data_IF_936138570518
#
_entry.id   IF_936138570518
#
_cell.length_a   1.000
_cell.length_b   1.000
_cell.length_c   1.000
_cell.angle_alpha   90.00
_cell.angle_beta   90.00
_cell.angle_gamma   90.00
#
_symmetry.space_group_name_H-M   'P 1'
#
loop_
_entity.id
_entity.type
_entity.pdbx_description
1 polymer ?
#
# COMPACT_ATOMS: atom_id res chain seq x y z
N UNK A 1 -6.25 49.32 36.66
CA UNK A 1 -6.95 51.10 35.64
C UNK A 1 -7.20 50.03 34.23
N UNK A 2 -6.45 49.93 33.87
CA UNK A 2 -6.39 48.58 32.47
C UNK A 2 -8.02 48.41 32.08
N UNK A 3 -7.99 46.93 32.86
CA UNK A 3 -9.01 45.89 33.23
C UNK A 3 -10.59 46.52 33.27
N UNK A 4 -10.79 47.70 34.15
CA UNK A 4 -11.96 47.96 34.33
C UNK A 4 -12.01 48.77 32.50
N UNK A 5 -11.27 49.85 31.79
CA UNK A 5 -11.42 50.58 30.71
C UNK A 5 -11.78 49.61 29.93
N UNK A 6 -10.98 48.55 29.91
CA UNK A 6 -11.76 47.13 29.09
C UNK A 6 -12.53 47.02 29.15
N UNK A 7 -13.59 46.41 30.03
CA UNK A 7 -14.74 45.62 30.90
C UNK A 7 -15.50 46.93 30.34
N UNK A 8 -15.36 48.11 30.71
CA UNK A 8 -16.45 49.51 30.16
C UNK A 8 -16.09 49.51 29.21
N UNK A 9 -15.73 49.25 27.84
CA UNK A 9 -15.05 49.65 26.34
C UNK A 9 -16.04 48.50 26.12
N UNK A 10 -16.16 47.24 26.28
CA UNK A 10 -16.42 45.75 25.92
C UNK A 10 -17.89 45.98 25.95
N UNK A 11 -18.26 46.35 27.48
CA UNK A 11 -19.64 46.72 27.29
C UNK A 11 -20.65 47.63 27.15
N UNK A 12 -20.13 48.81 26.59
CA UNK A 12 -20.36 49.55 25.40
C UNK A 12 -20.83 48.91 24.35
N UNK A 13 -19.61 48.28 23.82
CA UNK A 13 -19.27 48.01 22.28
C UNK A 13 -20.32 47.06 22.31
N UNK A 14 -20.33 45.75 23.02
CA UNK A 14 -21.68 44.84 22.79
C UNK A 14 -22.95 44.99 22.97
N UNK A 15 -23.28 46.05 23.86
CA UNK A 15 -24.76 47.14 24.17
C UNK A 15 -24.63 47.21 22.85
N UNK A 16 -24.03 48.35 21.93
CA UNK A 16 -24.07 48.69 20.76
C UNK A 16 -24.26 48.02 19.16
N UNK A 17 -24.24 46.50 19.59
CA UNK A 17 -23.84 45.76 18.70
C UNK A 17 -25.03 44.95 18.82
N UNK A 18 -25.48 44.68 20.29
CA UNK A 18 -27.00 43.87 20.36
C UNK A 18 -27.66 44.75 20.00
N UNK A 19 -27.96 45.91 20.14
CA UNK A 19 -29.02 47.04 19.97
C UNK A 19 -29.27 47.17 18.24
N UNK A 20 -28.04 47.11 17.56
CA UNK A 20 -27.98 46.61 15.99
C UNK A 20 -28.35 45.49 15.26
N UNK A 21 -27.88 44.77 15.92
CA UNK A 21 -28.50 43.29 15.49
C UNK A 21 -29.81 43.02 15.69
N UNK A 22 -30.51 43.91 16.91
CA UNK A 22 -31.62 43.26 17.03
C UNK A 22 -32.24 44.25 16.25
N UNK A 23 -32.30 45.54 16.05
CA UNK A 23 -32.82 46.30 14.39
C UNK A 23 -32.80 46.03 13.36
N UNK A 24 -31.87 44.95 13.34
CA UNK A 24 -31.78 44.19 11.69
C UNK A 24 -31.79 42.56 12.35
N UNK A 25 -32.82 42.35 12.93
CA UNK A 25 -32.68 40.37 13.33
C UNK A 25 -32.89 39.91 12.20
N UNK A 26 -34.01 39.64 10.89
CA UNK A 26 -33.74 39.22 9.78
C UNK A 26 -32.88 38.96 8.89
N UNK A 27 -31.88 40.41 8.89
CA UNK A 27 -30.18 39.93 7.84
C UNK A 27 -29.19 39.08 9.16
N UNK A 28 -29.58 39.25 10.07
CA UNK A 28 -28.74 38.46 10.99
C UNK A 28 -29.08 37.27 11.38
N UNK A 29 -30.11 37.05 11.11
CA UNK A 29 -30.49 35.46 10.89
C UNK A 29 -30.23 34.99 10.06
N UNK A 30 -30.73 35.32 8.51
CA UNK A 30 -30.57 34.90 7.41
C UNK A 30 -29.05 34.74 6.49
N UNK A 31 -28.67 35.54 7.04
CA UNK A 31 -26.45 35.99 6.39
C UNK A 31 -25.82 34.90 6.90
N UNK A 32 -26.19 34.33 8.51
CA UNK A 32 -25.18 33.05 8.77
C UNK A 32 -25.91 31.92 8.55
N UNK A 33 -27.27 31.71 7.87
CA UNK A 33 -27.33 30.02 7.10
C UNK A 33 -27.30 30.34 6.01
N UNK A 34 -27.32 31.07 5.50
CA UNK A 34 -26.95 31.64 4.16
C UNK A 34 -25.41 31.31 3.88
N UNK A 35 -24.45 31.67 4.27
CA UNK A 35 -23.27 31.56 4.94
C UNK A 35 -22.95 30.26 4.95
N UNK A 36 -23.32 29.41 6.09
CA UNK A 36 -23.28 27.93 6.13
C UNK A 36 -23.61 26.86 4.93
N UNK A 37 -24.62 27.05 4.28
CA UNK A 37 -24.95 26.47 3.12
C UNK A 37 -23.91 26.64 2.49
N UNK A 38 -23.38 27.97 1.56
CA UNK A 38 -22.42 28.31 1.21
C UNK A 38 -21.58 27.58 1.54
N UNK A 39 -20.87 27.32 2.67
CA UNK A 39 -19.57 26.75 2.76
C UNK A 39 -19.45 25.23 3.36
N UNK A 40 -21.22 24.88 3.18
CA UNK A 40 -21.76 23.24 3.50
C UNK A 40 -21.42 22.44 1.96
N UNK A 41 -21.82 23.57 0.61
CA UNK A 41 -22.42 23.24 -0.05
C UNK A 41 -20.31 22.50 -0.81
N UNK A 42 -19.69 23.45 -0.06
CA UNK A 42 -18.02 23.35 -0.95
C UNK A 42 -17.70 21.72 0.23
N UNK A 43 -18.51 21.50 0.88
CA UNK A 43 -17.97 20.07 1.11
C UNK A 43 -18.29 18.56 -0.16
N UNK A 44 -19.42 19.61 -0.66
CA UNK A 44 -19.71 18.35 -2.08
C UNK A 44 -18.28 18.38 -2.63
N UNK A 45 -17.51 18.68 -2.56
CA UNK A 45 -15.97 18.44 -3.14
C UNK A 45 -14.87 17.47 -2.70
N UNK A 46 -15.21 17.78 -1.27
CA UNK A 46 -14.59 17.17 -0.46
C UNK A 46 -14.14 15.33 -0.89
N UNK A 47 -12.79 15.11 -1.23
CA UNK A 47 -11.87 13.86 -1.42
C UNK A 47 -11.61 13.38 0.09
N UNK A 48 -11.78 12.15 0.27
CA UNK A 48 -11.53 11.31 1.66
C UNK A 48 -10.27 10.48 1.16
N UNK A 49 -8.94 10.84 1.55
CA UNK A 49 -7.81 10.32 1.48
C UNK A 49 -8.16 9.47 2.60
N UNK A 50 -7.77 8.02 1.16
CA UNK A 50 -7.60 6.54 1.87
C UNK A 50 -6.66 6.14 1.68
N UNK A 51 -5.63 6.68 1.57
CA UNK A 51 -3.73 6.00 1.41
C UNK A 51 -3.22 6.18 2.77
N UNK A 52 -2.95 5.09 3.05
CA UNK A 52 -2.40 4.83 4.57
C UNK A 52 -1.32 5.47 4.90
N UNK A 53 -0.33 5.21 3.57
CA UNK A 53 0.85 6.13 3.82
C UNK A 53 1.02 7.49 4.11
N UNK A 54 0.03 8.05 2.85
CA UNK A 54 -0.68 9.89 2.98
C UNK A 54 -0.65 9.92 4.73
N UNK A 55 -1.35 9.10 5.09
CA UNK A 55 -2.39 9.66 6.51
C UNK A 55 -1.51 9.16 7.57
N UNK A 56 -0.25 8.23 7.31
CA UNK A 56 0.24 7.96 8.77
C UNK A 56 2.15 8.78 8.13
N UNK A 57 2.19 8.94 7.44
CA UNK A 57 3.75 9.34 6.73
C UNK A 57 3.76 11.12 6.51
N UNK A 58 4.07 11.75 6.37
CA UNK A 58 4.52 13.31 6.21
C UNK A 58 5.03 13.04 4.50
N UNK A 59 4.61 13.59 3.74
CA UNK A 59 4.84 13.57 2.20
C UNK A 59 6.00 14.10 2.19
N UNK A 60 6.92 15.45 2.65
CA UNK A 60 7.88 15.77 2.19
C UNK A 60 9.17 14.64 3.65
N UNK A 61 8.72 13.88 4.02
CA UNK A 61 9.79 13.43 4.80
C UNK A 61 11.46 12.89 4.23
N UNK A 62 12.66 13.33 4.86
CA UNK A 62 13.64 12.83 4.26
C UNK A 62 14.11 11.42 3.72
N UNK A 63 13.88 10.86 4.66
CA UNK A 63 13.14 8.99 3.92
C UNK A 63 12.78 8.81 2.77
N UNK A 64 11.57 9.67 2.55
CA UNK A 64 10.92 9.97 1.11
C UNK A 64 11.40 10.24 0.13
N UNK A 65 12.40 11.27 0.23
CA UNK A 65 13.60 11.98 -0.43
C UNK A 65 14.10 11.31 -0.94
N UNK A 66 15.07 10.64 -0.13
CA UNK A 66 16.22 10.12 -0.39
C UNK A 66 15.43 8.60 -1.14
N UNK A 67 14.19 8.21 -0.48
CA UNK A 67 13.74 7.10 -1.16
C UNK A 67 13.38 7.26 -2.96
N UNK A 68 12.85 8.36 -3.00
CA UNK A 68 12.75 8.80 -4.75
C UNK A 68 13.73 9.32 -4.97
N UNK A 69 15.44 9.64 -4.56
CA UNK A 69 16.09 9.97 -4.79
C UNK A 69 16.93 8.76 -5.79
N UNK A 70 16.80 7.68 -4.40
CA UNK A 70 17.50 6.63 -5.04
C UNK A 70 16.79 5.72 -5.84
N UNK A 71 15.22 5.60 -6.24
CA UNK A 71 14.02 4.76 -6.98
C UNK A 71 14.88 5.83 -8.57
N UNK A 72 15.41 7.31 -8.84
CA UNK A 72 15.40 7.93 -9.74
C UNK A 72 16.44 7.69 -10.35
N UNK A 73 18.01 7.27 -9.26
CA UNK A 73 19.14 7.63 -9.55
C UNK A 73 19.65 5.66 -10.10
N UNK A 74 19.37 5.16 -9.43
CA UNK A 74 18.70 3.68 -9.75
C UNK A 74 17.59 3.10 -9.91
N UNK A 75 17.04 3.12 -11.49
CA UNK A 75 15.76 2.26 -11.42
C UNK A 75 16.36 0.91 -10.90
N UNK A 76 15.30 0.35 -10.54
CA UNK A 76 15.46 -1.15 -10.61
C UNK A 76 14.66 -1.75 -11.40
N UNK A 77 15.04 -2.43 -12.68
CA UNK A 77 14.12 -3.13 -13.14
C UNK A 77 13.84 -4.36 -12.52
N UNK A 78 12.55 -4.28 -11.60
CA UNK A 78 11.76 -5.04 -11.10
C UNK A 78 11.54 -6.57 -12.17
N UNK A 79 11.22 -6.60 -13.48
CA UNK A 79 11.26 -7.84 -14.23
C UNK A 79 12.11 -8.57 -14.48
N UNK A 80 13.52 -7.87 -13.85
CA UNK A 80 14.83 -8.89 -14.29
C UNK A 80 15.84 -9.20 -13.07
N UNK A 81 15.25 -8.62 -11.97
CA UNK A 81 16.03 -9.18 -10.87
C UNK A 81 15.40 -9.03 -9.76
N UNK A 82 14.33 -10.25 -9.20
CA UNK A 82 13.72 -10.38 -7.97
C UNK A 82 14.69 -10.46 -6.55
N UNK A 83 14.79 -9.46 -6.14
CA UNK A 83 15.80 -9.78 -4.67
C UNK A 83 14.74 -9.84 -3.77
N UNK A 84 14.80 -10.54 -2.60
CA UNK A 84 14.46 -10.90 -1.42
C UNK A 84 14.67 -9.27 -0.91
N UNK A 85 15.37 -8.68 -1.08
CA UNK A 85 14.88 -7.00 -0.63
C UNK A 85 14.47 -6.52 -1.35
N UNK A 86 13.99 -6.61 -2.62
CA UNK A 86 12.99 -5.88 -3.02
C UNK A 86 11.10 -5.82 -2.63
N UNK A 87 11.08 -7.17 -1.56
CA UNK A 87 9.54 -7.35 -1.29
C UNK A 87 9.91 -6.46 -0.04
N UNK A 88 10.90 -5.89 0.17
CA UNK A 88 10.77 -4.87 1.48
C UNK A 88 10.18 -3.44 1.19
N UNK A 89 10.09 -2.96 -0.07
CA UNK A 89 9.96 -1.79 -0.37
C UNK A 89 7.94 -2.09 -0.69
N UNK A 90 7.43 -1.20 -0.12
CA UNK A 90 5.92 -0.96 -0.34
C UNK A 90 5.63 -1.22 -1.98
N UNK A 91 5.30 -2.44 -1.92
CA UNK A 91 5.48 -2.87 -3.58
C UNK A 91 3.95 -3.67 -3.72
N UNK A 92 3.21 -3.66 -5.02
CA UNK A 92 1.88 -4.99 -5.09
C UNK A 92 2.29 -6.49 -5.16
N UNK A 93 2.88 -6.59 -4.21
CA UNK A 93 2.81 -8.15 -3.98
C UNK A 93 2.25 -9.24 -2.63
N UNK A 94 2.13 -10.24 -3.28
CA UNK A 94 1.19 -10.70 -2.45
C UNK A 94 1.82 -11.87 -1.62
N UNK A 95 1.83 -11.57 -0.33
CA UNK A 95 2.55 -12.71 0.61
C UNK A 95 1.63 -14.34 1.48
N UNK A 96 1.90 -15.39 0.80
CA UNK A 96 1.39 -16.33 1.84
C UNK A 96 2.23 -16.73 2.72
N UNK A 97 1.90 -16.87 4.21
CA UNK A 97 2.82 -17.35 5.12
C UNK A 97 1.94 -18.71 5.29
N UNK A 98 2.65 -19.93 4.80
CA UNK A 98 1.32 -21.61 4.81
C UNK A 98 2.63 -21.85 6.18
N UNK A 99 1.57 -22.49 7.20
CA UNK A 99 2.03 -23.32 7.93
C UNK A 99 1.34 -24.90 8.11
N UNK A 100 2.55 -25.86 8.85
CA UNK A 100 1.73 -27.18 8.77
C UNK A 100 1.44 -27.26 10.08
N UNK A 101 -0.02 -27.75 10.70
CA UNK A 101 -0.36 -28.34 12.07
C UNK A 101 0.47 -29.18 12.99
N UNK A 102 1.06 -29.76 12.01
CA UNK A 102 2.48 -31.04 12.32
C UNK A 102 2.84 -31.98 11.58
N UNK A 103 3.98 -32.06 11.46
CA UNK A 103 4.71 -32.63 10.80
C UNK A 103 5.78 -31.51 9.85
N UNK A 104 6.28 -31.74 8.40
CA UNK A 104 7.23 -30.48 7.55
C UNK A 104 6.05 -30.46 6.53
N UNK A 105 5.94 -28.93 6.35
CA UNK A 105 5.11 -28.11 5.10
C UNK A 105 6.08 -29.33 4.06
N UNK A 106 7.66 -29.62 3.81
CA UNK A 106 7.29 -30.54 2.37
C UNK A 106 7.13 -31.52 2.74
N UNK A 107 6.46 -32.40 3.46
CA UNK A 107 5.43 -33.63 3.60
C UNK A 107 5.02 -33.78 2.14
N UNK A 108 4.62 -34.62 1.71
CA UNK A 108 4.07 -34.95 0.80
C UNK A 108 2.63 -34.52 0.35
N UNK A 109 1.98 -34.71 1.21
CA UNK A 109 0.33 -34.50 1.52
C UNK A 109 0.14 -32.73 1.81
N UNK A 110 1.29 -31.84 2.51
CA UNK A 110 1.25 -30.62 2.60
C UNK A 110 1.46 -30.01 0.77
N UNK A 111 2.85 -30.61 1.11
CA UNK A 111 3.33 -29.94 -0.54
C UNK A 111 2.50 -30.15 -1.98
N UNK A 112 1.11 -31.02 -1.77
CA UNK A 112 0.54 -31.16 -2.63
C UNK A 112 -0.49 -29.98 -2.76
N UNK A 113 -0.59 -29.81 -1.35
CA UNK A 113 -1.74 -28.89 -1.08
C UNK A 113 -1.49 -27.34 -1.30
N UNK A 114 0.01 -27.09 -0.96
CA UNK A 114 0.09 -25.53 -0.88
C UNK A 114 0.41 -25.17 -2.63
N UNK A 115 0.96 -26.42 -3.96
CA UNK A 115 0.89 -26.04 -4.88
C UNK A 115 -0.73 -26.14 -5.97
N UNK A 116 -1.78 -26.00 -5.11
CA UNK A 116 -2.93 -26.67 -5.37
C UNK A 116 -3.94 -25.30 -4.79
N UNK A 117 -3.12 -24.57 -3.61
CA UNK A 117 -3.63 -23.41 -3.54
C UNK A 117 -2.69 -22.26 -3.89
N UNK A 118 -1.92 -22.34 -4.65
CA UNK A 118 -1.32 -21.49 -5.64
C UNK A 118 -1.99 -21.33 -6.76
N UNK A 119 -2.15 -22.78 -7.15
CA UNK A 119 -3.17 -23.24 -8.64
C UNK A 119 -4.20 -21.92 -8.81
N UNK A 120 -4.71 -22.17 -7.64
CA UNK A 120 -6.06 -21.25 -7.28
C UNK A 120 -6.39 -19.93 -7.49
N UNK A 121 -4.87 -19.60 -6.37
CA UNK A 121 -4.54 -17.95 -7.03
C UNK A 121 -4.43 -17.65 -8.34
N UNK A 122 -3.72 -18.50 -9.11
CA UNK A 122 -3.06 -17.80 -10.35
C UNK A 122 -4.59 -18.22 -11.68
N UNK A 123 -5.45 -18.97 -11.43
CA UNK A 123 -6.67 -18.91 -12.08
C UNK A 123 -7.83 -18.30 -11.44
N UNK A 124 -7.52 -17.42 -10.31
CA UNK A 124 -8.55 -16.55 -10.29
C UNK A 124 -9.09 -15.78 -10.79
N UNK A 125 -10.22 -15.12 -11.39
CA UNK A 125 -10.90 -14.17 -11.98
C UNK A 125 -11.48 -12.96 -11.18
N UNK A 126 -11.27 -12.07 -11.34
CA UNK A 126 -12.02 -11.14 -10.55
C UNK A 126 -12.72 -10.53 -10.81
N UNK A 127 -13.52 -10.00 -10.95
CA UNK A 127 -14.96 -9.30 -11.13
C UNK A 127 -14.68 -8.20 -12.70
N UNK A 128 -13.99 -7.84 -12.83
CA UNK A 128 -13.55 -7.48 -14.25
C UNK A 128 -12.78 -7.90 -15.71
N UNK A 129 -12.76 -8.89 -15.50
CA UNK A 129 -12.50 -10.55 -16.33
C UNK A 129 -10.65 -10.23 -16.48
N UNK A 130 -10.16 -9.45 -15.35
CA UNK A 130 -8.46 -9.37 -15.12
C UNK A 130 -8.00 -10.77 -14.19
N UNK A 131 -7.31 -11.74 -15.24
CA UNK A 131 -6.60 -12.92 -14.76
C UNK A 131 -5.56 -12.45 -14.02
N UNK A 132 -4.88 -13.62 -13.49
CA UNK A 132 -3.34 -12.94 -12.83
C UNK A 132 -2.39 -12.84 -13.90
N UNK A 133 -1.52 -13.23 -15.11
CA UNK A 133 -1.61 -12.86 -15.95
C UNK A 133 -1.28 -11.76 -16.46
N UNK A 134 -2.30 -10.82 -16.20
CA UNK A 134 -2.78 -9.33 -16.76
C UNK A 134 -2.15 -8.33 -15.80
N UNK A 135 -1.77 -8.78 -14.74
CA UNK A 135 -1.52 -8.08 -13.20
C UNK A 135 -0.62 -8.27 -12.51
N UNK A 136 0.47 -9.61 -12.86
CA UNK A 136 1.59 -10.06 -12.42
C UNK A 136 2.74 -9.43 -13.65
N UNK A 137 3.92 -9.23 -12.75
CA UNK A 137 5.25 -8.82 -13.19
C UNK A 137 5.74 -9.98 -14.42
N UNK A 138 6.06 -9.39 -15.82
CA UNK A 138 6.75 -10.86 -16.18
C UNK A 138 8.18 -10.54 -16.34
N UNK A 139 8.91 -11.79 -15.82
CA UNK A 139 10.20 -11.98 -16.56
C UNK A 139 10.62 -12.02 -17.82
N UNK A 140 12.39 -11.69 -17.75
CA UNK A 140 12.47 -11.20 -19.38
C UNK A 140 12.22 -12.72 -20.25
N UNK A 141 11.52 -13.90 -19.94
CA UNK A 141 10.79 -14.91 -20.44
C UNK A 141 9.41 -14.70 -20.64
N UNK A 142 8.80 -13.22 -20.28
CA UNK A 142 7.58 -12.90 -20.54
C UNK A 142 6.84 -14.36 -19.57
N UNK A 143 7.15 -14.86 -18.00
CA UNK A 143 6.40 -15.66 -17.25
C UNK A 143 6.37 -14.82 -16.26
N UNK A 144 4.76 -15.18 -15.44
CA UNK A 144 4.90 -13.89 -14.21
C UNK A 144 6.13 -14.67 -13.25
N UNK A 145 6.16 -13.90 -12.88
CA UNK A 145 7.62 -13.94 -11.50
C UNK A 145 6.50 -14.15 -10.29
N UNK A 146 6.85 -15.04 -9.56
CA UNK A 146 6.52 -16.34 -8.37
C UNK A 146 7.49 -16.50 -7.71
N UNK A 147 7.37 -16.62 -6.65
CA UNK A 147 8.49 -17.12 -5.47
C UNK A 147 9.07 -18.38 -5.90
N UNK A 148 10.92 -18.34 -6.19
CA UNK A 148 11.26 -19.27 -6.42
C UNK A 148 10.89 -21.21 -5.76
N UNK A 149 10.59 -20.43 -4.52
CA UNK A 149 10.50 -21.28 -3.57
C UNK A 149 9.17 -22.44 -4.30
N UNK A 150 8.16 -22.22 -5.20
CA UNK A 150 6.93 -23.09 -5.49
C UNK A 150 7.60 -24.01 -6.50
N UNK A 151 8.79 -23.43 -7.71
CA UNK A 151 9.47 -23.75 -8.64
C UNK A 151 10.06 -24.91 -7.79
N UNK A 152 10.85 -25.25 -6.45
CA UNK A 152 11.40 -26.07 -5.66
C UNK A 152 10.50 -27.18 -5.07
N UNK A 153 9.56 -26.78 -4.58
CA UNK A 153 8.13 -27.53 -4.67
C UNK A 153 7.93 -28.46 -5.84
N UNK A 154 7.37 -27.54 -6.83
CA UNK A 154 6.86 -28.47 -7.99
C UNK A 154 8.22 -29.70 -8.35
N UNK A 155 9.52 -29.32 -8.20
CA UNK A 155 10.77 -29.71 -8.51
C UNK A 155 10.79 -31.34 -7.51
N UNK A 156 10.61 -31.08 -6.16
CA UNK A 156 10.46 -32.02 -5.26
C UNK A 156 9.41 -33.09 -5.13
N UNK A 157 7.91 -32.32 -6.25
CA UNK A 157 7.09 -33.18 -5.77
C UNK A 157 7.16 -34.24 -7.37
N UNK A 158 7.67 -33.54 -8.14
CA UNK A 158 8.29 -34.50 -9.68
C UNK A 158 9.11 -35.38 -9.24
N UNK A 159 10.13 -35.38 -8.90
CA UNK A 159 11.16 -36.17 -8.33
C UNK A 159 10.76 -37.13 -7.34
N UNK A 160 9.90 -37.06 -6.45
CA UNK A 160 9.25 -38.19 -5.76
C UNK A 160 7.90 -38.90 -6.46
N UNK A 161 7.54 -38.36 -7.41
CA UNK A 161 6.19 -38.99 -8.48
C UNK A 161 7.10 -39.58 -9.54
N UNK A 162 8.42 -39.28 -9.92
CA UNK A 162 9.29 -40.39 -10.68
C UNK A 162 10.44 -41.20 -9.92
N UNK A 163 9.97 -41.50 -8.32
CA UNK A 163 10.91 -42.29 -7.38
C UNK A 163 12.36 -41.78 -7.50
N UNK A 164 12.47 -41.02 -7.79
CA UNK A 164 14.12 -40.14 -7.85
C UNK A 164 14.62 -39.41 -6.25
N UNK A 165 15.71 -39.46 -5.91
CA UNK A 165 15.98 -38.46 -4.83
C UNK A 165 15.65 -36.96 -4.67
N UNK A 166 15.08 -36.56 -3.68
CA UNK A 166 14.70 -35.65 -3.89
C UNK A 166 16.09 -34.48 -4.28
N UNK A 167 16.05 -33.15 -4.40
CA UNK A 167 16.95 -32.53 -4.29
C UNK A 167 17.33 -31.58 -2.90
N UNK A 168 18.54 -31.86 -2.62
CA UNK A 168 18.54 -30.79 -1.34
C UNK A 168 18.12 -29.35 -1.41
N UNK A 169 17.21 -28.58 -0.68
CA UNK A 169 16.73 -27.33 -0.88
C UNK A 169 18.16 -26.60 -0.42
N UNK A 170 19.30 -26.04 -0.99
CA UNK A 170 20.26 -24.52 -0.39
C UNK A 170 19.58 -23.45 -0.07
N UNK A 171 19.31 -22.90 0.59
CA UNK A 171 19.17 -21.21 0.59
C UNK A 171 19.95 -20.78 1.22
N UNK A 172 20.43 -19.31 -0.13
CA UNK A 172 19.11 -18.73 -0.43
C UNK A 172 18.83 -19.28 -1.63
N UNK A 173 17.49 -19.69 -2.10
CA UNK A 173 17.42 -20.41 -3.30
C UNK A 173 17.26 -19.01 -4.46
N UNK A 174 17.55 -18.16 -4.58
CA UNK A 174 17.50 -16.92 -5.37
C UNK A 174 18.48 -16.73 -6.39
N UNK A 175 18.53 -17.37 -7.57
CA UNK A 175 19.83 -17.18 -8.15
C UNK A 175 20.24 -15.85 -8.52
N UNK A 176 21.15 -15.58 -8.08
CA UNK A 176 22.41 -14.58 -7.83
C UNK A 176 23.47 -15.05 -9.30
N UNK A 177 22.60 -14.10 -10.23
CA UNK A 177 23.49 -14.11 -11.22
C UNK A 177 24.78 -12.87 -10.99
N UNK A 178 26.10 -13.20 -10.59
CA UNK A 178 26.90 -12.26 -10.23
C UNK A 178 27.14 -11.31 -11.44
N UNK A 179 26.62 -10.70 -12.19
CA UNK A 179 27.11 -9.45 -12.83
C UNK A 179 26.15 -7.82 -12.77
N UNK A 180 26.71 -7.54 -11.41
CA UNK A 180 26.90 -6.60 -10.79
C UNK A 180 27.74 -5.47 -12.15
N UNK A 181 27.86 -5.20 -12.97
CA UNK A 181 28.53 -4.13 -13.55
C UNK A 181 28.40 -2.52 -13.13
N UNK A 182 28.84 -2.78 -12.04
CA UNK A 182 29.38 -1.36 -11.84
C UNK A 182 30.45 -0.51 -12.90
N UNK A 183 29.04 -0.20 -13.85
CA UNK A 183 30.05 1.10 -14.28
C UNK A 183 29.96 2.50 -13.84
N UNK A 184 30.99 2.89 -13.10
CA UNK A 184 31.67 3.83 -12.99
C UNK A 184 31.63 4.14 -13.58
#
# INVERSE_FOLDING_TARGET
MLRQVLHAGLRTLFLALGRFVAGHAVFFASAPVLLSILLGASFSRYRVEGDVESLLAPKHSLAKIEGNLVESLFPVNRSKHALYSDLQTPARYGRVIITARRGSVLDPVHLETILQVVQAHTDCRLRFNYSFPYLCLPDDKNVCIVDDIIRAMEEIQSARTSNRTVPILRYPITHFTPTISVHI
#
